data_IF_380947515926
#
_entry.id   IF_380947515926
#
_cell.length_a   1.000
_cell.length_b   1.000
_cell.length_c   1.000
_cell.angle_alpha   90.00
_cell.angle_beta   90.00
_cell.angle_gamma   90.00
#
_symmetry.space_group_name_H-M   'P 1'
#
loop_
_entity.id
_entity.type
_entity.pdbx_description
1 polymer ?
#
# COMPACT_ATOMS: atom_id res chain seq x y z
N UNK A 1 34.57 35.36 3.25
CA UNK A 1 33.92 34.20 2.18
C UNK A 1 33.21 33.56 3.36
N UNK A 2 31.97 33.42 4.19
CA UNK A 2 31.27 32.92 4.99
C UNK A 2 30.88 31.82 4.35
N UNK A 3 31.11 30.21 4.74
CA UNK A 3 30.43 28.73 4.45
C UNK A 3 29.24 28.69 5.22
N UNK A 4 28.16 29.00 4.85
CA UNK A 4 26.82 28.44 5.68
C UNK A 4 27.15 26.97 5.86
N UNK A 5 27.83 26.38 6.76
CA UNK A 5 27.17 24.86 6.92
C UNK A 5 25.98 24.93 6.81
N UNK A 6 25.57 24.14 5.92
CA UNK A 6 23.48 23.84 6.10
C UNK A 6 23.70 22.34 6.91
N UNK A 7 23.35 22.79 7.94
CA UNK A 7 23.08 21.32 9.23
C UNK A 7 22.14 20.91 8.12
N UNK A 8 22.38 19.39 7.84
CA UNK A 8 21.01 18.48 7.22
C UNK A 8 20.20 18.74 8.15
N UNK A 9 18.76 19.36 7.25
CA UNK A 9 17.59 19.58 7.89
C UNK A 9 17.53 17.78 8.06
N UNK A 10 16.93 17.88 9.11
CA UNK A 10 16.71 16.35 10.00
C UNK A 10 15.60 15.76 9.11
N UNK A 11 15.59 15.08 8.24
CA UNK A 11 14.76 14.87 6.96
C UNK A 11 13.42 14.60 7.80
N UNK A 12 12.62 15.44 7.54
CA UNK A 12 11.11 15.48 7.79
C UNK A 12 10.76 13.65 7.08
N UNK A 13 10.10 12.84 7.84
CA UNK A 13 10.01 11.78 7.08
C UNK A 13 9.13 12.18 5.64
N UNK A 14 10.14 11.44 4.96
CA UNK A 14 9.29 12.09 3.19
C UNK A 14 7.96 11.54 2.82
N UNK A 15 7.14 11.97 2.72
CA UNK A 15 5.82 11.28 1.80
C UNK A 15 6.54 9.86 0.92
N UNK A 16 6.14 8.37 1.10
CA UNK A 16 6.25 7.52 1.01
C UNK A 16 5.09 6.53 0.64
N UNK A 17 5.23 6.02 -1.16
CA UNK A 17 4.71 5.36 -1.70
C UNK A 17 5.21 3.94 -2.24
N UNK A 18 4.18 2.81 -2.40
CA UNK A 18 5.12 1.75 -2.55
C UNK A 18 3.79 1.38 -3.33
N UNK A 19 4.28 0.59 -4.38
CA UNK A 19 3.29 -0.28 -5.78
C UNK A 19 3.29 -1.53 -4.70
N UNK A 20 2.44 -1.76 -4.63
CA UNK A 20 2.22 -3.53 -4.53
C UNK A 20 1.84 -4.22 -5.62
N UNK A 21 2.82 -5.35 -5.96
CA UNK A 21 2.29 -6.04 -7.23
C UNK A 21 1.88 -7.81 -7.13
N UNK A 22 1.25 -8.53 -7.39
CA UNK A 22 1.00 -10.13 -7.03
C UNK A 22 1.17 -10.93 -8.92
N UNK A 23 2.21 -11.54 -8.52
CA UNK A 23 2.36 -12.09 -10.41
C UNK A 23 3.29 -10.94 -11.50
N UNK A 24 2.29 -10.55 -12.22
CA UNK A 24 2.44 -9.74 -13.20
C UNK A 24 1.62 -8.70 -13.28
N UNK A 25 0.69 -8.23 -12.35
CA UNK A 25 -0.93 -7.60 -11.52
C UNK A 25 0.03 -6.56 -10.87
N UNK A 26 -0.30 -5.28 -11.03
CA UNK A 26 -0.56 -4.35 -9.98
C UNK A 26 -1.90 -4.17 -9.32
N UNK A 27 -1.85 -4.61 -8.36
CA UNK A 27 -3.41 -4.41 -6.85
C UNK A 27 -3.07 -3.49 -6.45
N UNK A 28 -2.41 -2.66 -6.54
CA UNK A 28 -2.54 -1.62 -6.03
C UNK A 28 -1.48 -0.74 -4.98
N UNK A 29 -1.65 0.25 -4.39
CA UNK A 29 -0.34 1.41 -4.05
C UNK A 29 -0.87 1.87 -2.52
N UNK A 30 0.14 1.69 -2.07
CA UNK A 30 0.48 2.21 -0.13
C UNK A 30 1.08 3.30 -0.08
N UNK A 31 0.23 4.51 0.22
CA UNK A 31 1.16 6.18 0.67
C UNK A 31 0.95 6.04 2.52
N UNK A 32 2.01 7.15 2.68
CA UNK A 32 1.42 7.78 3.93
C UNK A 32 2.30 8.90 3.31
N UNK A 33 1.79 10.14 4.58
CA UNK A 33 2.34 11.45 4.71
C UNK A 33 3.58 11.28 5.77
N UNK A 34 4.14 12.13 5.85
CA UNK A 34 5.22 12.72 6.92
C UNK A 34 4.97 12.51 8.47
N UNK A 35 4.06 12.87 8.33
CA UNK A 35 3.30 12.93 10.14
C UNK A 35 2.17 11.60 10.37
N UNK A 36 1.73 10.61 9.18
CA UNK A 36 0.88 9.81 9.22
C UNK A 36 1.86 8.15 9.83
N UNK A 37 1.15 7.70 10.73
CA UNK A 37 1.79 6.49 11.62
C UNK A 37 2.04 5.22 10.00
N UNK A 38 0.81 4.77 9.99
CA UNK A 38 0.39 4.14 8.97
C UNK A 38 0.19 4.49 7.62
N UNK A 39 0.10 3.04 6.53
CA UNK A 39 -0.15 3.56 5.43
C UNK A 39 -1.51 2.99 5.15
N UNK A 40 -1.81 3.98 3.69
CA UNK A 40 -3.23 3.71 3.21
C UNK A 40 -3.03 3.04 2.32
N UNK A 41 -4.11 2.04 1.87
CA UNK A 41 -4.02 0.97 0.90
C UNK A 41 -5.02 2.26 -0.10
N UNK A 42 -4.88 2.17 -1.84
CA UNK A 42 -5.06 2.37 -2.81
C UNK A 42 -5.43 1.45 -3.72
N UNK A 43 -6.68 1.06 -3.64
CA UNK A 43 -6.79 -0.15 -4.98
C UNK A 43 -6.52 0.35 -6.42
N UNK A 44 -6.25 -0.83 -7.03
CA UNK A 44 -5.64 -0.76 -8.62
C UNK A 44 -6.79 -0.94 -9.44
N UNK A 45 -7.63 -2.56 -8.75
CA UNK A 45 -8.88 -2.77 -9.21
C UNK A 45 -9.58 -3.78 -8.71
N UNK A 46 -11.22 -3.72 -9.22
CA UNK A 46 -12.21 -4.19 -8.58
C UNK A 46 -12.06 -5.25 -7.63
N UNK A 47 -11.39 -6.41 -7.80
CA UNK A 47 -10.72 -7.51 -7.46
C UNK A 47 -10.24 -7.11 -5.93
N UNK A 48 -9.09 -5.45 -5.63
CA UNK A 48 -9.08 -5.49 -4.12
C UNK A 48 -9.36 -4.38 -3.60
N UNK A 49 -10.77 -4.23 -4.25
CA UNK A 49 -11.50 -2.98 -3.29
C UNK A 49 -11.66 -3.58 -2.02
N UNK A 50 -11.70 -4.55 -1.21
CA UNK A 50 -11.88 -5.07 -0.06
C UNK A 50 -10.43 -4.03 1.32
N UNK A 51 -9.96 -3.98 0.46
CA UNK A 51 -9.01 -3.51 0.87
C UNK A 51 -8.24 -2.06 0.35
N UNK A 52 -9.49 -1.25 -0.10
CA UNK A 52 -9.19 0.46 -0.33
C UNK A 52 -9.59 1.25 1.15
N UNK A 53 -8.94 1.85 1.13
CA UNK A 53 -8.65 2.82 2.30
C UNK A 53 -8.64 2.25 3.45
N UNK A 54 -7.30 0.90 3.33
CA UNK A 54 -7.28 0.18 4.71
C UNK A 54 -6.21 0.75 5.45
N UNK A 55 -5.64 0.50 6.54
CA UNK A 55 -4.47 0.74 6.96
C UNK A 55 -3.53 0.03 7.62
N UNK A 56 -2.12 0.25 7.13
CA UNK A 56 -1.48 -0.86 7.57
C UNK A 56 -0.05 -0.66 7.98
N UNK A 57 0.22 -0.88 8.76
CA UNK A 57 1.40 -0.32 9.95
C UNK A 57 3.16 -0.42 8.43
N UNK A 58 3.32 -1.11 7.83
CA UNK A 58 3.93 -1.38 6.92
C UNK A 58 3.36 -2.00 5.36
N UNK A 59 4.38 -1.85 4.09
CA UNK A 59 3.82 -1.97 2.87
C UNK A 59 3.67 -4.03 3.18
N UNK A 60 4.28 -4.15 3.35
CA UNK A 60 4.56 -5.80 3.37
C UNK A 60 3.13 -6.40 4.34
N UNK A 61 2.66 -6.05 5.43
CA UNK A 61 1.14 -6.10 5.90
C UNK A 61 0.45 -6.14 4.75
N UNK A 62 0.32 -4.66 3.96
CA UNK A 62 -0.86 -4.62 3.21
C UNK A 62 -0.74 -5.20 1.81
N UNK A 63 0.29 -6.01 1.49
CA UNK A 63 0.77 -7.28 0.65
C UNK A 63 0.38 -8.70 1.01
N UNK A 64 0.89 -8.90 1.96
CA UNK A 64 -0.14 -10.06 3.46
C UNK A 64 -1.43 -10.08 3.02
N UNK A 65 -2.32 -9.14 3.30
CA UNK A 65 -3.15 -8.38 3.16
C UNK A 65 -3.90 -8.87 1.66
N UNK A 66 -3.64 -8.55 0.70
CA UNK A 66 -3.85 -8.92 -1.00
C UNK A 66 -3.88 -10.17 -1.13
N UNK A 67 -2.71 -10.89 -0.66
CA UNK A 67 -2.52 -12.46 -1.33
C UNK A 67 -3.26 -13.08 -0.53
N UNK A 68 -3.88 -12.63 0.95
CA UNK A 68 -5.00 -13.33 1.64
C UNK A 68 -6.11 -13.20 0.42
N UNK A 69 -6.09 -12.21 0.13
CA UNK A 69 -7.45 -11.77 -0.34
C UNK A 69 -7.99 -12.66 -1.82
N UNK A 70 -6.90 -12.54 -2.66
CA UNK A 70 -6.79 -13.23 -3.86
C UNK A 70 -6.62 -14.69 -3.69
N UNK A 71 -5.97 -15.52 -2.67
CA UNK A 71 -6.65 -16.70 -2.56
C UNK A 71 -7.89 -16.99 -1.97
N UNK A 72 -8.70 -16.27 -1.37
CA UNK A 72 -10.28 -15.89 -0.79
C UNK A 72 -10.83 -16.40 -2.46
N UNK A 73 -10.24 -15.17 -3.01
CA UNK A 73 -11.58 -15.02 -4.15
C UNK A 73 -11.26 -16.38 -5.36
N UNK A 74 -10.18 -16.82 -5.79
CA UNK A 74 -9.76 -18.25 -5.92
C UNK A 74 -10.51 -19.49 -5.52
N UNK A 75 -10.80 -19.29 -4.10
CA UNK A 75 -11.44 -20.70 -3.16
C UNK A 75 -12.78 -20.66 -3.18
N UNK A 76 -13.49 -18.75 -3.34
CA UNK A 76 -14.85 -19.31 -4.04
C UNK A 76 -15.46 -19.19 -5.31
N UNK A 77 -15.66 -20.65 -5.10
CA UNK A 77 -16.63 -21.14 -6.92
C UNK A 77 -17.52 -20.50 -7.21
N UNK A 78 -17.61 -19.98 -8.05
CA UNK A 78 -19.30 -19.63 -8.93
C UNK A 78 -20.66 -20.15 -7.90
N UNK A 79 -20.98 -19.34 -7.18
CA UNK A 79 -22.06 -19.42 -6.00
C UNK A 79 -22.96 -17.99 -6.83
N UNK A 80 -23.16 -17.65 -8.26
CA UNK A 80 -23.92 -16.67 -8.52
C UNK A 80 -24.51 -17.00 -9.98
N UNK A 81 -25.28 -18.61 -10.13
CA UNK A 81 -26.25 -18.51 -11.30
C UNK A 81 -27.44 -19.05 -10.40
N UNK A 82 -28.60 -17.77 -9.78
CA UNK A 82 -29.63 -17.85 -9.89
C UNK A 82 -30.59 -17.03 -10.47
#
# INVERSE_FOLDING_TARGET
>A
MSQLHSLPARARPAQQAYVIELGEAQIGLVSRRADERDFTFVSASAAFRALDGQRFATPGAAETAARRLSRSQRRAPLLLAS
#
